data_IF_425553889411
#
_entry.id   IF_425553889411
#
_cell.length_a   1.000
_cell.length_b   1.000
_cell.length_c   1.000
_cell.angle_alpha   90.00
_cell.angle_beta   90.00
_cell.angle_gamma   90.00
#
_symmetry.space_group_name_H-M   'P 1'
#
loop_
_entity.id
_entity.type
_entity.pdbx_description
1 polymer ?
#
# COMPACT_ATOMS: atom_id res chain seq x y z
N UNK A 1 4.50 10.56 14.82
CA UNK A 1 5.95 10.45 14.83
C UNK A 1 5.66 9.55 12.85
N UNK A 2 7.15 9.43 12.37
CA UNK A 2 6.62 8.79 11.06
C UNK A 2 6.94 7.14 11.62
N UNK A 3 5.55 6.27 10.59
CA UNK A 3 5.92 4.95 10.52
C UNK A 3 7.19 4.22 9.89
N UNK A 4 7.98 3.75 11.07
CA UNK A 4 8.70 2.60 10.62
C UNK A 4 8.59 1.31 10.52
N UNK A 5 9.06 0.94 9.08
CA UNK A 5 8.83 -0.68 8.65
C UNK A 5 10.46 -1.49 8.81
N UNK A 6 10.68 -2.37 9.54
CA UNK A 6 12.11 -2.74 9.29
C UNK A 6 12.09 -4.40 9.53
N UNK A 7 13.27 -4.87 8.78
CA UNK A 7 13.58 -5.77 8.85
C UNK A 7 14.07 -6.96 10.02
N UNK A 8 14.00 -7.87 10.92
CA UNK A 8 14.48 -8.04 11.92
C UNK A 8 14.59 -9.38 12.12
N UNK A 9 16.06 -9.63 12.16
CA UNK A 9 16.63 -11.30 12.46
C UNK A 9 16.61 -11.19 13.84
N UNK A 10 17.37 -12.26 14.52
CA UNK A 10 17.32 -12.99 15.66
C UNK A 10 18.43 -12.23 16.26
N UNK A 11 19.62 -11.14 15.47
CA UNK A 11 20.37 -10.32 16.13
C UNK A 11 19.59 -9.04 16.73
N UNK A 12 18.99 -9.00 15.53
CA UNK A 12 18.68 -7.28 15.86
C UNK A 12 17.16 -6.60 16.54
N UNK A 13 17.38 -5.69 17.91
CA UNK A 13 16.04 -5.30 18.85
C UNK A 13 14.84 -4.76 17.77
N UNK A 14 13.54 -5.18 17.80
CA UNK A 14 12.45 -4.59 17.49
C UNK A 14 12.19 -3.39 17.65
N UNK A 15 12.63 -2.63 18.91
CA UNK A 15 12.33 -1.59 19.56
C UNK A 15 12.32 -0.14 19.00
N UNK A 16 11.43 0.39 18.91
CA UNK A 16 11.40 1.89 17.56
C UNK A 16 10.71 1.18 16.47
N UNK A 17 10.27 -0.03 15.76
CA UNK A 17 9.92 -0.29 14.85
C UNK A 17 8.60 -0.66 14.73
N UNK A 18 7.59 0.15 14.35
CA UNK A 18 6.27 0.06 14.51
C UNK A 18 5.51 -0.75 13.41
N UNK A 19 6.15 -1.31 12.31
CA UNK A 19 5.76 -2.59 11.69
C UNK A 19 7.00 -3.49 11.40
N UNK A 20 7.43 -4.27 11.85
CA UNK A 20 8.11 -5.87 11.85
C UNK A 20 8.13 -6.75 10.91
N UNK A 21 9.05 -7.06 9.96
CA UNK A 21 8.75 -8.20 9.21
C UNK A 21 10.31 -8.87 9.14
N UNK A 22 9.79 -10.30 9.94
CA UNK A 22 10.95 -11.58 10.57
C UNK A 22 11.51 -11.87 9.43
N UNK A 23 12.78 -11.38 9.27
CA UNK A 23 13.77 -12.52 7.77
C UNK A 23 15.42 -11.70 8.26
N UNK A 24 16.12 -12.50 7.14
CA UNK A 24 17.58 -12.46 7.01
C UNK A 24 17.83 -11.18 6.71
N UNK A 25 18.26 -9.90 6.85
CA UNK A 25 18.64 -8.85 7.02
C UNK A 25 20.10 -8.77 6.34
N UNK A 26 21.17 -10.08 6.57
CA UNK A 26 22.28 -10.45 5.87
C UNK A 26 22.31 -10.22 4.74
N UNK A 27 21.73 -10.88 4.12
CA UNK A 27 21.79 -11.36 2.60
C UNK A 27 21.41 -10.46 1.66
N UNK A 28 21.72 -9.67 0.35
CA UNK A 28 21.79 -9.60 -0.22
C UNK A 28 20.29 -9.62 -1.35
N UNK A 29 20.19 -10.65 -1.11
CA UNK A 29 19.42 -12.00 -1.93
C UNK A 29 17.75 -11.26 -1.50
N UNK A 30 18.01 -11.66 0.07
CA UNK A 30 16.40 -11.20 1.02
C UNK A 30 16.40 -9.85 0.99
N UNK A 31 17.31 -8.86 1.19
CA UNK A 31 16.67 -7.74 0.83
C UNK A 31 16.46 -6.97 -0.29
N UNK A 32 16.55 -7.67 -1.43
CA UNK A 32 15.92 -7.46 -3.15
C UNK A 32 14.52 -8.10 -2.76
N UNK A 33 14.49 -9.20 -2.57
CA UNK A 33 13.27 -10.06 -2.14
C UNK A 33 12.33 -8.98 -1.56
N UNK A 34 12.60 -8.80 -0.63
CA UNK A 34 11.85 -8.03 0.16
C UNK A 34 11.88 -6.51 -0.28
N UNK A 35 12.54 -5.97 -0.94
CA UNK A 35 12.40 -4.62 -0.89
C UNK A 35 11.65 -4.80 -2.68
N UNK A 36 11.49 -6.10 -3.67
CA UNK A 36 10.79 -5.93 -4.85
C UNK A 36 9.18 -6.21 -4.48
N UNK A 37 9.29 -6.49 -3.10
CA UNK A 37 7.50 -7.46 -2.78
C UNK A 37 7.01 -6.01 -2.39
N UNK A 38 7.51 -5.30 -1.56
CA UNK A 38 7.37 -3.48 -1.49
C UNK A 38 7.12 -2.87 -2.48
N UNK A 39 8.18 -2.58 -3.71
CA UNK A 39 7.91 -2.03 -4.82
C UNK A 39 6.66 -2.45 -5.40
N UNK A 40 6.35 -3.67 -5.55
CA UNK A 40 5.71 -4.19 -6.52
C UNK A 40 3.77 -4.25 -5.91
N UNK A 41 3.57 -4.28 -4.17
CA UNK A 41 2.53 -3.88 -3.55
C UNK A 41 2.44 -2.09 -3.32
N UNK A 42 3.48 -1.62 -3.46
CA UNK A 42 3.15 0.18 -3.10
C UNK A 42 2.68 0.36 -5.07
N UNK A 43 2.97 -0.22 -6.05
CA UNK A 43 2.47 0.18 -6.95
C UNK A 43 0.85 -0.26 -7.49
N UNK A 44 1.20 -1.82 -7.02
CA UNK A 44 -0.76 -2.01 -6.78
C UNK A 44 -1.43 -1.43 -6.07
N UNK A 45 -1.10 -0.57 -4.61
CA UNK A 45 -0.99 0.24 -4.27
C UNK A 45 -2.32 1.68 -5.10
N UNK A 46 -1.35 2.27 -5.55
CA UNK A 46 -1.42 3.35 -6.30
C UNK A 46 -2.12 3.23 -7.54
N UNK A 47 -2.82 2.03 -8.12
CA UNK A 47 -3.32 1.70 -9.29
C UNK A 47 -4.45 1.73 -8.83
N UNK A 48 -4.31 1.19 -7.56
CA UNK A 48 -6.12 0.57 -6.87
C UNK A 48 -6.82 2.16 -6.12
N UNK A 49 -5.88 2.86 -5.53
CA UNK A 49 -6.31 4.19 -5.14
C UNK A 49 -6.61 5.07 -6.24
N UNK A 50 -5.89 4.95 -7.70
CA UNK A 50 -6.79 5.84 -8.76
C UNK A 50 -8.00 4.88 -9.49
N UNK A 51 -8.06 3.90 -9.41
CA UNK A 51 -9.33 2.96 -9.86
C UNK A 51 -10.51 3.76 -8.79
N UNK A 52 -9.89 3.58 -7.60
CA UNK A 52 -11.33 4.02 -6.38
C UNK A 52 -11.96 5.19 -6.64
N UNK A 53 -10.44 6.37 -7.44
CA UNK A 53 -11.09 7.71 -7.20
C UNK A 53 -11.71 7.65 -9.02
N UNK A 54 -11.78 7.13 -9.77
CA UNK A 54 -12.69 6.98 -10.81
C UNK A 54 -13.93 6.24 -10.36
N UNK A 55 -14.13 5.38 -10.01
CA UNK A 55 -15.10 4.94 -9.85
C UNK A 55 -16.14 5.23 -8.77
N UNK A 56 -15.49 5.99 -7.86
CA UNK A 56 -16.45 7.21 -6.58
C UNK A 56 -17.11 8.04 -7.94
N UNK A 57 -16.05 9.06 -8.90
CA UNK A 57 -16.73 9.98 -9.78
C UNK A 57 -17.34 9.60 -10.83
N UNK A 58 -17.24 8.25 -11.02
CA UNK A 58 -18.64 7.72 -12.36
C UNK A 58 -19.50 7.49 -11.31
N UNK A 59 -19.75 6.87 -10.26
CA UNK A 59 -20.75 6.93 -8.98
C UNK A 59 -21.47 7.84 -9.11
N UNK A 60 -20.70 9.41 -8.60
CA UNK A 60 -21.60 10.71 -8.84
C UNK A 60 -22.19 11.18 -9.84
N UNK A 61 -21.73 10.94 -10.50
CA UNK A 61 -21.96 11.50 -12.56
C UNK A 61 -23.45 10.84 -12.36
N UNK A 62 -23.34 9.49 -12.28
CA UNK A 62 -24.52 8.61 -12.18
C UNK A 62 -25.93 9.40 -11.33
N UNK A 63 -25.58 9.34 -10.26
CA UNK A 63 -25.76 10.00 -9.51
C UNK A 63 -27.08 11.30 -9.42
N UNK A 64 -26.78 12.27 -10.77
CA UNK A 64 -27.07 13.27 -10.98
C UNK A 64 -27.07 13.37 -12.10
N UNK A 65 -27.23 12.71 -12.99
CA UNK A 65 -28.16 12.29 -14.03
C UNK A 65 -29.33 12.06 -13.99
N UNK A 66 -29.78 11.26 -12.76
CA UNK A 66 -31.32 10.80 -12.33
C UNK A 66 -31.90 11.54 -11.90
N UNK A 67 -31.86 12.53 -11.40
CA UNK A 67 -32.53 13.65 -10.92
C UNK A 67 -33.35 14.73 -11.74
N UNK A 68 -32.86 14.68 -13.09
CA UNK A 68 -33.39 15.59 -14.35
C UNK A 68 -33.93 15.26 -15.39
N UNK A 69 -34.94 14.33 -15.22
CA UNK A 69 -36.06 13.46 -15.74
C UNK A 69 -37.51 13.00 -15.41
N UNK A 70 -38.35 13.97 -14.27
CA UNK A 70 -39.30 13.78 -14.75
C UNK A 70 -40.26 15.06 -14.61
N UNK A 71 -41.79 15.18 -15.20
CA UNK A 71 -42.63 15.96 -15.85
C UNK A 71 -41.95 16.74 -17.59
#
# INVERSE_FOLDING_TARGET
GIPVIAVVDTNHSPEGVDYIVPGNDDSSKAVILYVRGIADAILEGKANAVQQVLDSVKEGDEEFVEEGKED
#
